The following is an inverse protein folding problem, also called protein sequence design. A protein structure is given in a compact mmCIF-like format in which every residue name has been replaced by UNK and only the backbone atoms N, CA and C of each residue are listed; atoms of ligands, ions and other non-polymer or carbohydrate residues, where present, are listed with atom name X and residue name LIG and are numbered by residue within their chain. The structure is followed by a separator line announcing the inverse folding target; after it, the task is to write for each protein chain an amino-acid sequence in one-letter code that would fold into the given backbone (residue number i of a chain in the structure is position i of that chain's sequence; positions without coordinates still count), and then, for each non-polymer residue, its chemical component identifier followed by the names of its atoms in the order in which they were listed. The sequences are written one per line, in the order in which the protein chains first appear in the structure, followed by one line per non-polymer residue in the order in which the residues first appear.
data_IF_286125391293
#
_entry.id   IF_286125391293
#
_cell.length_a   1.000
_cell.length_b   1.000
_cell.length_c   1.000
_cell.angle_alpha   90.00
_cell.angle_beta   90.00
_cell.angle_gamma   90.00
#
_symmetry.space_group_name_H-M   'P 1'
#
loop_
_entity.id
_entity.type
_entity.pdbx_description
1 polymer ?
#
# COMPACT_ATOMS: atom_id res chain seq x y z
N UNK A 1 8.94 -0.15 14.57
CA UNK A 1 8.66 0.00 12.82
C UNK A 1 7.71 -0.54 12.26
N UNK A 2 7.21 -1.81 12.41
CA UNK A 2 6.05 -2.41 11.73
C UNK A 2 5.08 -2.21 12.53
N UNK A 3 5.07 -1.53 13.57
CA UNK A 3 3.61 -1.19 14.54
C UNK A 3 2.87 -0.04 13.51
N UNK A 4 4.25 0.63 12.96
CA UNK A 4 3.83 2.21 12.60
C UNK A 4 3.47 1.67 11.25
N UNK A 5 3.87 1.03 10.19
CA UNK A 5 3.55 0.59 9.01
C UNK A 5 2.32 -0.07 9.27
N UNK A 6 1.93 -0.79 10.33
CA UNK A 6 0.53 -1.06 10.15
C UNK A 6 -0.22 -0.38 10.46
N UNK A 7 -0.08 0.41 11.28
CA UNK A 7 -1.45 1.47 11.78
C UNK A 7 -1.63 2.60 10.33
N UNK A 8 -0.15 2.51 9.51
CA UNK A 8 -0.38 3.78 8.05
C UNK A 8 -1.65 2.92 7.32
N UNK A 9 -1.03 1.52 7.12
CA UNK A 9 -1.80 0.99 6.31
C UNK A 9 -3.03 0.84 6.20
N UNK A 10 -3.76 0.95 7.94
CA UNK A 10 -5.15 0.69 8.65
C UNK A 10 -6.00 2.06 7.78
N UNK A 11 -4.94 3.09 8.18
CA UNK A 11 -5.68 4.30 7.95
C UNK A 11 -5.96 4.65 6.20
N UNK A 12 -5.89 3.60 5.52
CA UNK A 12 -5.99 3.52 4.33
C UNK A 12 -7.39 3.15 3.47
N UNK A 13 -7.53 3.75 2.63
CA UNK A 13 -9.66 3.10 2.15
C UNK A 13 -8.92 2.01 1.88
N UNK A 14 -10.22 0.82 2.17
CA UNK A 14 -9.80 -0.49 1.74
C UNK A 14 -9.53 -0.90 0.77
N UNK A 15 -9.84 -0.20 -0.62
CA UNK A 15 -9.29 -0.45 -1.80
C UNK A 15 -7.49 -1.03 -1.77
N UNK A 16 -7.22 0.34 -0.93
CA UNK A 16 -5.65 0.51 -0.98
C UNK A 16 -5.34 -0.38 -0.29
N UNK A 17 -6.08 -0.79 0.95
CA UNK A 17 -5.58 -1.53 1.88
C UNK A 17 -5.69 -3.08 1.31
N UNK A 18 -6.38 -3.70 0.46
CA UNK A 18 -6.32 -4.83 -0.38
C UNK A 18 -5.52 -4.64 -1.50
N UNK A 19 -5.09 -3.94 -2.37
CA UNK A 19 -4.10 -4.37 -3.06
C UNK A 19 -2.82 -4.24 -2.36
N UNK A 20 -2.44 -3.30 -1.24
CA UNK A 20 -0.98 -3.57 -0.90
C UNK A 20 -1.00 -4.87 0.17
N UNK A 21 -2.06 -5.06 0.77
CA UNK A 21 -2.35 -6.54 1.51
C UNK A 21 -1.51 -7.82 0.28
N UNK A 22 -2.92 -7.80 -1.42
CA UNK A 22 -2.21 -8.89 -1.50
C UNK A 22 -0.90 -8.73 -2.19
N UNK A 23 -0.20 -7.88 -2.32
CA UNK A 23 1.06 -8.02 -3.19
C UNK A 23 1.91 -7.81 -2.52
N UNK A 24 1.53 -7.46 -0.92
CA UNK A 24 3.23 -7.13 -0.27
C UNK A 24 3.20 -8.40 1.23
N UNK A 25 1.63 -8.80 1.56
CA UNK A 25 1.92 -9.26 2.48
C UNK A 25 1.67 -11.25 1.61
N UNK A 26 0.57 -11.11 0.84
CA UNK A 26 0.51 -12.76 0.44
C UNK A 26 1.32 -12.84 -1.11
N UNK A 27 2.09 -11.15 -1.05
CA UNK A 27 3.06 -11.81 -2.36
C UNK A 27 2.82 -11.99 -3.41
N UNK A 28 1.76 -11.70 -3.97
CA UNK A 28 1.05 -12.37 -4.98
C UNK A 28 1.54 -11.67 -6.60
N UNK A 29 1.67 -11.70 -7.81
CA UNK A 29 1.82 -10.69 -8.63
C UNK A 29 0.99 -10.03 -9.23
N UNK A 30 1.31 -8.72 -10.19
CA UNK A 30 0.58 -7.91 -10.68
C UNK A 30 -0.64 -8.66 -11.36
N UNK A 31 -0.26 -9.99 -12.23
CA UNK A 31 -1.49 -10.73 -12.69
C UNK A 31 -2.57 -11.32 -11.93
N UNK A 32 -1.89 -11.77 -11.02
CA UNK A 32 -2.18 -13.09 -9.80
C UNK A 32 -3.60 -12.02 -9.20
N UNK A 33 -2.69 -10.67 -8.52
CA UNK A 33 -3.59 -9.92 -7.59
C UNK A 33 -4.72 -9.85 -8.73
N UNK A 34 -4.67 -9.20 -9.83
CA UNK A 34 -6.00 -8.66 -10.78
C UNK A 34 -7.07 -9.60 -10.78
N UNK A 35 -6.69 -10.79 -10.38
CA UNK A 35 -7.09 -11.89 -10.97
C UNK A 35 -8.21 -12.36 -9.76
N UNK A 36 -7.60 -11.91 -8.63
CA UNK A 36 -8.35 -12.30 -7.30
C UNK A 36 -9.12 -11.15 -7.14
N UNK A 37 -8.93 -9.91 -8.08
CA UNK A 37 -9.61 -8.34 -7.82
C UNK A 37 -10.47 -8.47 -8.96
N UNK A 38 -10.66 -9.08 -9.81
CA UNK A 38 -11.81 -9.31 -10.80
C UNK A 38 -11.71 -7.97 -11.69
N UNK A 39 -10.44 -7.43 -12.15
CA UNK A 39 -10.10 -6.29 -12.64
C UNK A 39 -9.00 -6.56 -13.70
N UNK A 40 -8.33 -6.11 -14.66
CA UNK A 40 -7.58 -5.88 -15.66
C UNK A 40 -6.40 -5.84 -15.30
N UNK A 41 -5.15 -6.09 -15.38
CA UNK A 41 -3.86 -6.17 -15.03
C UNK A 41 -3.23 -4.63 -14.86
N UNK A 42 -3.50 -4.21 -16.39
CA UNK A 42 -3.59 -2.27 -16.18
C UNK A 42 -4.50 -2.11 -14.76
N UNK A 43 -5.23 -1.95 -14.42
CA UNK A 43 -6.19 -1.55 -13.78
C UNK A 43 -5.69 -1.59 -12.16
N UNK A 44 -5.14 -3.17 -12.08
CA UNK A 44 -4.63 -3.42 -10.64
C UNK A 44 -3.20 -2.76 -10.28
N UNK A 45 -2.37 -2.34 -11.47
CA UNK A 45 -1.24 -1.93 -11.80
C UNK A 45 -1.30 -0.32 -11.28
N UNK A 46 -2.16 0.18 -11.74
CA UNK A 46 -2.66 1.46 -11.39
C UNK A 46 -2.89 1.50 -10.22
N UNK A 47 -4.41 0.65 -9.82
CA UNK A 47 -4.47 0.62 -8.08
C UNK A 47 -2.82 0.69 -7.23
N UNK A 48 -2.35 -0.51 -7.33
CA UNK A 48 -1.12 -0.45 -6.67
C UNK A 48 -0.26 0.90 -6.67
N UNK A 49 -0.01 1.55 -7.85
CA UNK A 49 0.55 2.87 -7.49
C UNK A 49 -0.03 3.77 -6.78
N UNK A 50 -1.46 4.09 -6.98
CA UNK A 50 -2.31 4.69 -5.76
C UNK A 50 -2.21 4.53 -4.70
N UNK A 51 -2.45 2.80 -4.08
CA UNK A 51 -1.73 2.79 -2.80
C UNK A 51 -0.90 3.19 -2.41
N UNK A 52 0.44 3.06 -3.14
CA UNK A 52 1.74 3.76 -2.49
C UNK A 52 1.72 4.89 -2.09
N UNK A 53 1.29 5.36 -3.25
CA UNK A 53 1.20 6.92 -3.30
C UNK A 53 0.68 7.61 -1.99
N UNK A 54 -0.74 6.44 -2.24
CA UNK A 54 -1.44 7.24 -0.41
C UNK A 54 -0.90 6.51 0.96
N UNK A 55 -0.16 5.79 0.88
CA UNK A 55 0.43 4.68 2.00
C UNK A 55 1.60 5.77 2.04
N UNK A 56 2.72 6.42 1.53
CA UNK A 56 3.70 7.53 1.70
C UNK A 56 3.30 8.35 2.12
N UNK A 57 1.91 9.46 1.46
CA UNK A 57 1.20 10.49 2.32
C UNK A 57 0.88 10.13 3.77
N UNK A 58 0.30 9.37 3.88
CA UNK A 58 -0.04 8.90 5.58
C UNK A 58 1.34 8.79 6.23
N UNK A 59 2.31 7.87 5.56
CA UNK A 59 3.72 8.14 6.44
C UNK A 59 3.94 9.45 6.85
N UNK A 60 4.15 10.44 5.79
CA UNK A 60 4.75 11.70 5.52
C UNK A 60 4.11 12.51 7.03
N UNK A 61 2.80 12.05 7.05
CA UNK A 61 2.25 12.73 8.20
C UNK A 61 2.50 11.89 9.27
N UNK A 62 2.85 10.77 9.71
CA UNK A 62 3.54 10.26 10.81
C UNK A 62 4.89 10.57 11.73
N UNK A 63 4.38 11.29 12.71
CA UNK A 63 5.74 11.91 13.35
C UNK A 63 6.74 10.92 13.45
N UNK A 64 8.08 11.05 13.16
CA UNK A 64 8.63 10.19 13.37
C UNK A 64 9.33 9.07 12.31
N UNK A 65 8.20 9.18 11.81
CA UNK A 65 8.80 7.92 10.48
C UNK A 65 10.18 7.96 9.92
N UNK A 66 10.12 9.43 9.04
CA UNK A 66 11.23 9.76 8.20
C UNK A 66 11.90 10.57 9.18
N UNK A 67 11.48 11.16 10.27
CA UNK A 67 12.54 12.39 10.27
C UNK A 67 14.03 12.16 10.65
N UNK A 68 14.29 10.73 10.95
CA UNK A 68 16.49 10.79 11.10
C UNK A 68 16.63 10.57 9.51
N UNK A 69 16.11 10.50 8.57
CA UNK A 69 16.58 11.05 7.53
C UNK A 69 17.09 12.12 7.05
N UNK A 70 16.17 13.35 8.19
CA UNK A 70 16.56 14.60 7.72
C UNK A 70 17.85 15.23 8.13
N UNK A 71 18.11 14.22 9.31
CA UNK A 71 19.92 14.61 9.60
C UNK A 71 20.45 14.18 8.80
#
# INVERSE_FOLDING_TARGET
MQLILQEAINALDPIDREILALRHFEELSNDETAQVLGIKPSAASNRHIRALKHLRQVLKATPGFFDKDRE
#
